data_IF_621440901740
#
_entry.id   IF_621440901740
#
_cell.length_a   1.000
_cell.length_b   1.000
_cell.length_c   1.000
_cell.angle_alpha   90.00
_cell.angle_beta   90.00
_cell.angle_gamma   90.00
#
_symmetry.space_group_name_H-M   'P 1'
#
loop_
_entity.id
_entity.type
_entity.pdbx_description
1 polymer ?
#
# COMPACT_ATOMS: atom_id res chain seq x y z
N UNK A 1 -37.73 53.48 48.14
CA UNK A 1 -37.24 52.48 49.63
C UNK A 1 -37.32 51.10 48.57
N UNK A 2 -36.26 50.54 48.68
CA UNK A 2 -36.13 49.35 48.18
C UNK A 2 -36.41 48.65 47.08
N UNK A 3 -35.86 48.07 45.76
CA UNK A 3 -34.68 47.29 45.47
C UNK A 3 -35.12 46.01 45.90
N UNK A 4 -35.20 44.75 45.07
CA UNK A 4 -34.52 43.57 45.37
C UNK A 4 -34.95 42.43 44.98
N UNK A 5 -35.19 41.71 43.70
CA UNK A 5 -34.30 40.40 43.51
C UNK A 5 -35.37 39.29 43.82
N UNK A 6 -35.81 38.59 42.97
CA UNK A 6 -36.46 37.50 42.77
C UNK A 6 -36.04 36.76 41.37
N UNK A 7 -34.66 36.77 41.43
CA UNK A 7 -33.97 35.74 40.45
C UNK A 7 -33.26 34.54 41.20
N UNK A 8 -33.41 34.08 41.86
CA UNK A 8 -33.42 32.73 42.14
C UNK A 8 -32.65 32.12 40.83
N UNK A 9 -31.77 31.94 40.16
CA UNK A 9 -31.27 31.64 38.90
C UNK A 9 -31.24 29.70 39.43
N UNK A 10 -32.26 29.07 38.81
CA UNK A 10 -32.35 27.56 38.69
C UNK A 10 -30.54 27.42 38.14
N UNK A 11 -30.03 27.63 38.54
CA UNK A 11 -28.60 26.90 38.12
C UNK A 11 -28.75 25.53 38.56
N UNK A 12 -28.77 24.82 37.25
CA UNK A 12 -28.63 23.25 37.13
C UNK A 12 -27.69 22.98 37.10
N UNK A 13 -27.62 21.84 38.42
CA UNK A 13 -26.93 21.39 39.78
C UNK A 13 -25.63 20.92 38.77
N UNK A 14 -26.25 20.55 37.39
CA UNK A 14 -25.28 19.69 36.62
C UNK A 14 -24.33 21.00 35.57
N UNK A 15 -24.49 21.96 35.72
CA UNK A 15 -23.53 22.94 35.22
C UNK A 15 -22.95 23.50 36.14
N UNK A 16 -23.36 23.85 37.33
CA UNK A 16 -22.65 23.69 38.27
C UNK A 16 -21.13 22.57 38.54
N UNK A 17 -21.45 21.78 38.19
CA UNK A 17 -20.69 20.63 38.66
C UNK A 17 -19.63 20.69 37.42
N UNK A 18 -20.45 21.20 36.16
CA UNK A 18 -19.60 20.68 34.70
C UNK A 18 -18.74 21.85 34.80
N UNK A 19 -19.03 23.04 35.64
CA UNK A 19 -18.00 24.48 36.09
C UNK A 19 -17.00 23.89 36.55
N UNK A 20 -17.26 23.11 37.85
CA UNK A 20 -16.08 22.13 38.56
C UNK A 20 -15.38 21.93 38.03
N UNK A 21 -15.65 20.46 36.95
CA UNK A 21 -15.06 19.88 36.61
C UNK A 21 -14.41 20.51 35.24
N UNK A 22 -14.39 21.77 34.92
CA UNK A 22 -13.75 22.68 34.13
C UNK A 22 -12.56 22.86 34.63
N UNK A 23 -12.94 23.61 35.62
CA UNK A 23 -12.33 24.73 36.89
C UNK A 23 -10.64 23.86 36.91
N UNK A 24 -11.20 22.40 37.40
CA UNK A 24 -10.22 21.39 38.15
C UNK A 24 -9.30 21.04 36.25
N UNK A 25 -10.15 21.27 35.70
CA UNK A 25 -9.00 20.38 34.27
C UNK A 25 -8.23 21.63 33.68
N UNK A 26 -8.69 23.48 34.09
CA UNK A 26 -7.84 24.24 33.97
C UNK A 26 -6.20 24.30 33.20
N UNK A 27 -5.89 23.50 35.02
CA UNK A 27 -4.27 23.24 34.91
C UNK A 27 -3.78 22.11 33.78
N UNK A 28 -4.47 21.85 33.16
CA UNK A 28 -3.82 20.54 32.95
C UNK A 28 -4.85 20.13 30.92
N UNK A 29 -5.68 22.04 30.97
CA UNK A 29 -5.61 22.24 29.06
C UNK A 29 -4.19 22.57 28.20
N UNK A 30 -2.91 22.79 29.15
CA UNK A 30 -2.07 23.25 28.12
C UNK A 30 -1.28 21.39 27.87
N UNK A 31 -1.16 20.81 28.61
CA UNK A 31 -0.91 19.41 28.40
C UNK A 31 -1.49 18.43 27.84
N UNK A 32 -2.90 18.43 28.15
CA UNK A 32 -3.72 17.41 27.40
C UNK A 32 -4.62 18.21 25.91
N UNK A 33 -4.14 19.32 26.09
CA UNK A 33 -4.49 19.98 24.52
C UNK A 33 -3.15 19.88 24.13
N UNK A 34 -2.07 19.70 24.69
CA UNK A 34 -0.62 19.63 23.55
C UNK A 34 -0.35 17.83 23.03
N UNK A 35 -1.30 17.44 24.18
CA UNK A 35 -1.25 15.63 24.23
C UNK A 35 -2.22 15.44 22.74
N UNK A 36 -3.28 16.04 22.75
CA UNK A 36 -4.40 15.96 21.39
C UNK A 36 -3.79 16.40 20.16
N UNK A 37 -3.33 17.63 20.36
CA UNK A 37 -2.43 18.18 19.10
C UNK A 37 -1.88 16.89 18.52
N UNK A 38 -0.79 16.69 19.18
CA UNK A 38 0.55 15.51 19.01
C UNK A 38 -0.03 14.46 18.32
N UNK A 39 -1.04 13.72 19.33
CA UNK A 39 -2.05 12.53 18.36
C UNK A 39 -2.95 13.12 17.42
N UNK A 40 -3.49 14.12 17.24
CA UNK A 40 -4.01 14.54 15.85
C UNK A 40 -2.46 14.58 14.70
N UNK A 41 -1.81 15.12 14.83
CA UNK A 41 -0.21 15.36 13.97
C UNK A 41 0.05 14.04 13.62
N UNK A 42 0.08 13.12 14.56
CA UNK A 42 0.95 11.60 14.13
C UNK A 42 -0.68 11.33 13.32
N UNK A 43 -2.01 11.08 14.13
CA UNK A 43 -2.65 10.49 12.63
C UNK A 43 -3.19 11.12 11.35
N UNK A 44 -2.21 12.13 11.42
CA UNK A 44 -2.49 13.44 9.97
C UNK A 44 -1.16 12.85 9.10
N UNK A 45 -0.02 12.43 10.02
CA UNK A 45 0.98 12.01 9.19
C UNK A 45 0.79 10.42 8.81
N UNK A 46 0.41 9.68 9.39
CA UNK A 46 -0.25 8.59 9.75
C UNK A 46 -1.10 8.41 7.51
N UNK A 47 -1.79 8.83 8.18
CA UNK A 47 -2.78 9.37 6.39
C UNK A 47 -1.94 9.71 5.29
N UNK A 48 -1.27 10.67 5.61
CA UNK A 48 -0.42 10.95 4.46
C UNK A 48 0.79 10.71 3.83
N UNK A 49 1.09 9.31 5.16
CA UNK A 49 2.45 8.45 4.53
C UNK A 49 1.74 7.16 3.72
N UNK A 50 0.86 6.82 4.14
CA UNK A 50 -0.75 5.70 3.62
C UNK A 50 -1.11 6.10 2.40
N UNK A 51 -1.58 7.72 2.10
CA UNK A 51 -1.89 8.28 0.79
C UNK A 51 -0.50 8.18 -0.31
N UNK A 52 0.49 7.86 -0.08
CA UNK A 52 2.01 8.10 -0.78
C UNK A 52 1.91 6.82 -1.62
N UNK A 53 1.71 5.67 -0.40
CA UNK A 53 1.63 4.39 -0.58
C UNK A 53 0.45 3.69 -1.69
N UNK A 54 -0.53 4.33 -1.56
CA UNK A 54 -1.57 3.93 -2.52
C UNK A 54 -1.72 4.87 -3.99
N UNK A 55 -1.07 5.86 -4.04
CA UNK A 55 -0.91 6.05 -5.69
C UNK A 55 0.48 5.88 -5.74
N UNK A 56 1.75 5.13 -6.04
CA UNK A 56 2.87 4.73 -5.99
C UNK A 56 2.42 3.17 -6.22
N UNK A 57 1.30 2.36 -5.70
CA UNK A 57 0.88 1.01 -6.07
C UNK A 57 0.14 1.00 -7.10
N UNK A 58 -0.55 1.93 -6.97
CA UNK A 58 -1.57 2.18 -8.67
C UNK A 58 -0.27 2.50 -10.00
N UNK A 59 0.10 3.24 -9.48
CA UNK A 59 1.74 3.26 -10.81
C UNK A 59 2.08 2.29 -11.31
N UNK A 60 2.58 1.13 -10.58
CA UNK A 60 2.93 0.34 -10.46
C UNK A 60 2.41 -1.16 -11.35
N UNK A 61 1.42 -1.16 -10.67
CA UNK A 61 0.19 -1.76 -11.18
C UNK A 61 -0.33 -1.56 -13.05
N UNK A 62 -0.66 -0.27 -12.88
CA UNK A 62 -0.57 0.14 -14.21
C UNK A 62 0.60 -0.20 -15.13
N UNK A 63 1.49 0.17 -15.16
CA UNK A 63 3.16 -0.55 -15.50
C UNK A 63 2.37 -1.69 -16.24
N UNK A 64 2.52 -2.55 -15.03
CA UNK A 64 2.57 -4.30 -15.33
C UNK A 64 1.24 -4.29 -16.63
N UNK A 65 0.20 -3.62 -16.21
CA UNK A 65 -1.14 -3.93 -17.05
C UNK A 65 -0.91 -3.26 -18.61
N UNK A 66 0.18 -2.12 -18.61
CA UNK A 66 -0.10 -1.24 -19.89
C UNK A 66 1.04 -2.50 -20.69
N UNK A 67 1.94 -3.07 -20.11
CA UNK A 67 2.44 -4.23 -20.58
C UNK A 67 2.28 -5.46 -20.98
N UNK A 68 0.99 -6.18 -20.03
CA UNK A 68 0.50 -6.91 -20.65
C UNK A 68 -0.94 -7.38 -21.93
N UNK A 69 -1.07 -5.61 -22.25
CA UNK A 69 -1.54 -4.82 -23.42
C UNK A 69 -1.19 -5.73 -24.23
N UNK A 70 0.56 -5.80 -24.63
CA UNK A 70 1.17 -6.42 -25.94
C UNK A 70 1.51 -7.83 -26.13
N UNK A 71 1.66 -8.07 -27.10
CA UNK A 71 1.90 -9.48 -27.26
C UNK A 71 2.77 -10.41 -26.12
N UNK A 72 2.12 -11.55 -25.55
CA UNK A 72 3.06 -12.19 -24.92
C UNK A 72 4.25 -12.68 -24.79
N UNK A 73 5.43 -12.18 -25.75
CA UNK A 73 6.42 -12.28 -25.86
C UNK A 73 7.54 -11.53 -26.05
N UNK A 74 7.23 -10.28 -24.97
CA UNK A 74 7.98 -9.41 -24.33
C UNK A 74 8.56 -9.88 -22.94
N UNK A 75 9.56 -11.31 -23.17
CA UNK A 75 10.46 -12.06 -21.86
C UNK A 75 11.54 -10.25 -21.51
N UNK A 76 12.59 -9.91 -22.41
CA UNK A 76 13.28 -8.92 -21.86
C UNK A 76 12.45 -7.69 -20.96
N UNK A 77 11.33 -7.24 -21.43
CA UNK A 77 10.59 -6.39 -20.86
C UNK A 77 10.34 -6.51 -19.72
N UNK A 78 9.45 -7.59 -19.55
CA UNK A 78 9.04 -7.64 -18.19
C UNK A 78 10.48 -8.07 -17.00
N UNK A 79 11.17 -8.79 -17.59
CA UNK A 79 12.57 -8.46 -16.90
C UNK A 79 13.10 -7.26 -16.65
N UNK A 80 12.98 -6.26 -17.15
CA UNK A 80 13.59 -5.14 -16.97
C UNK A 80 12.25 -4.23 -15.65
N UNK A 81 10.84 -4.96 -15.97
CA UNK A 81 9.58 -4.26 -15.13
C UNK A 81 9.44 -5.02 -13.50
N UNK A 82 10.45 -6.11 -13.97
CA UNK A 82 11.08 -6.30 -12.33
C UNK A 82 11.83 -6.09 -11.25
N UNK A 83 13.12 -5.83 -12.53
CA UNK A 83 14.13 -5.00 -11.91
C UNK A 83 14.13 -3.24 -12.05
N UNK A 84 13.01 -2.86 -12.57
CA UNK A 84 12.70 -1.24 -12.16
C UNK A 84 11.46 -1.28 -11.08
N UNK A 85 11.01 -2.71 -10.76
CA UNK A 85 10.35 -2.47 -9.15
C UNK A 85 10.70 -3.26 -8.42
N UNK A 86 12.06 -3.87 -8.47
CA UNK A 86 12.58 -4.86 -7.13
C UNK A 86 12.06 -4.31 -6.06
N UNK A 87 12.00 -4.86 -5.08
CA UNK A 87 11.63 -5.05 -3.57
C UNK A 87 10.19 -4.77 -3.36
N UNK A 88 8.84 -4.38 -4.39
CA UNK A 88 7.61 -4.16 -4.73
C UNK A 88 6.93 -5.32 -4.82
N UNK A 89 5.65 -5.18 -4.67
CA UNK A 89 4.23 -6.64 -4.96
C UNK A 89 4.52 -6.88 -6.40
N UNK A 90 4.92 -6.26 -7.06
CA UNK A 90 4.77 -6.31 -8.99
C UNK A 90 6.25 -7.29 -9.07
N UNK A 91 7.15 -6.90 -8.66
CA UNK A 91 8.23 -7.27 -8.98
C UNK A 91 8.14 -9.42 -9.56
N UNK A 92 7.73 -9.98 -8.25
CA UNK A 92 7.40 -11.04 -8.69
C UNK A 92 6.47 -11.37 -9.49
N UNK A 93 5.59 -10.95 -9.49
CA UNK A 93 4.51 -10.92 -11.03
C UNK A 93 5.13 -10.50 -12.33
N UNK A 94 5.74 -9.17 -12.16
CA UNK A 94 6.69 -9.38 -13.69
C UNK A 94 7.69 -10.39 -14.26
N UNK A 95 8.48 -11.06 -13.01
CA UNK A 95 9.38 -11.95 -13.30
C UNK A 95 8.66 -13.36 -13.61
N UNK A 96 7.43 -13.58 -13.26
CA UNK A 96 6.40 -14.79 -13.79
C UNK A 96 5.99 -14.21 -15.21
N UNK A 97 5.70 -13.52 -15.40
CA UNK A 97 5.22 -13.28 -17.03
C UNK A 97 6.18 -12.90 -18.09
N UNK A 98 7.58 -12.53 -17.50
CA UNK A 98 8.93 -12.94 -17.90
C UNK A 98 9.15 -14.54 -18.25
N UNK A 99 8.43 -15.26 -17.70
CA UNK A 99 8.81 -16.95 -17.45
C UNK A 99 7.90 -16.98 -18.35
N UNK A 100 6.41 -16.80 -18.29
CA UNK A 100 5.18 -16.74 -18.84
C UNK A 100 5.62 -16.91 -20.83
N UNK A 101 5.97 -15.74 -21.10
CA UNK A 101 6.15 -14.97 -22.31
C UNK A 101 7.47 -16.27 -23.31
N UNK A 102 8.21 -16.57 -22.00
CA UNK A 102 9.61 -17.50 -22.67
C UNK A 102 8.71 -19.02 -22.79
N UNK A 103 7.73 -19.24 -22.34
CA UNK A 103 7.16 -20.81 -22.23
C UNK A 103 6.36 -20.72 -23.37
N UNK A 104 4.88 -19.26 -23.84
CA UNK A 104 4.87 -19.46 -25.15
C UNK A 104 5.31 -19.72 -26.50
N UNK A 105 6.29 -18.86 -26.00
CA UNK A 105 7.32 -18.48 -27.49
C UNK A 105 7.98 -19.89 -27.66
N UNK A 106 8.71 -20.51 -26.68
CA UNK A 106 8.76 -22.20 -26.85
C UNK A 106 8.11 -23.12 -27.09
N UNK A 107 6.09 -23.24 -27.42
CA UNK A 107 5.52 -23.55 -27.31
C UNK A 107 5.18 -23.95 -28.66
N UNK A 108 5.25 -21.86 -28.92
CA UNK A 108 5.00 -21.79 -30.71
C UNK A 108 5.80 -22.32 -31.25
N UNK A 109 7.00 -22.55 -31.15
CA UNK A 109 8.05 -22.88 -32.14
C UNK A 109 8.35 -24.28 -31.81
N UNK A 110 7.83 -25.44 -31.30
CA UNK A 110 8.39 -26.92 -30.95
C UNK A 110 8.28 -27.51 -32.22
N UNK A 111 6.94 -26.63 -33.28
CA UNK A 111 6.79 -27.41 -34.30
C UNK A 111 7.56 -27.15 -35.41
N UNK A 112 7.92 -25.93 -35.51
CA UNK A 112 8.81 -25.03 -36.28
C UNK A 112 10.37 -25.08 -36.47
N UNK A 113 10.66 -25.06 -35.62
CA UNK A 113 12.31 -24.81 -35.04
C UNK A 113 12.58 -25.25 -33.29
N UNK A 114 12.47 -26.48 -33.02
CA UNK A 114 12.74 -26.99 -32.25
C UNK A 114 14.03 -26.73 -31.24
N UNK A 115 15.29 -26.41 -32.13
CA UNK A 115 16.42 -25.77 -31.50
C UNK A 115 15.96 -24.50 -30.96
N UNK A 116 15.31 -23.95 -31.15
CA UNK A 116 14.90 -22.02 -30.65
C UNK A 116 13.97 -22.55 -29.74
N UNK A 117 12.81 -23.46 -30.04
CA UNK A 117 12.39 -23.88 -28.69
C UNK A 117 12.75 -24.12 -27.52
N UNK A 118 13.71 -25.01 -27.77
CA UNK A 118 14.53 -25.41 -26.96
C UNK A 118 14.72 -24.37 -25.75
N UNK A 119 15.62 -23.36 -26.85
CA UNK A 119 16.09 -22.97 -25.81
C UNK A 119 15.16 -21.14 -24.95
N UNK A 120 13.72 -20.82 -25.57
CA UNK A 120 12.82 -20.12 -24.53
C UNK A 120 12.06 -21.26 -24.04
N UNK A 121 11.97 -22.25 -23.82
CA UNK A 121 11.56 -23.03 -23.06
C UNK A 121 12.60 -23.73 -22.10
N UNK A 122 13.74 -23.34 -21.78
CA UNK A 122 14.86 -23.72 -21.09
C UNK A 122 15.58 -22.18 -20.03
N UNK A 123 14.89 -21.22 -20.62
CA UNK A 123 14.86 -19.87 -20.45
C UNK A 123 14.06 -19.93 -19.70
N UNK A 124 12.44 -19.90 -19.96
CA UNK A 124 11.64 -20.20 -18.90
C UNK A 124 11.45 -20.80 -17.55
N UNK A 125 11.92 -22.52 -17.39
CA UNK A 125 12.56 -22.85 -16.63
C UNK A 125 13.27 -22.24 -15.76
N UNK A 126 14.53 -21.90 -16.24
CA UNK A 126 15.50 -21.05 -15.53
C UNK A 126 15.14 -19.49 -14.83
N UNK A 127 13.89 -19.48 -15.48
CA UNK A 127 13.36 -17.64 -14.89
C UNK A 127 12.22 -18.71 -13.87
N UNK A 128 11.72 -19.46 -13.86
CA UNK A 128 10.50 -20.01 -12.58
C UNK A 128 11.59 -20.48 -11.75
N UNK A 129 12.77 -21.33 -12.08
CA UNK A 129 13.98 -21.72 -10.61
C UNK A 129 14.13 -20.58 -9.76
N UNK A 130 14.65 -19.64 -10.70
CA UNK A 130 14.60 -18.00 -9.98
C UNK A 130 13.98 -17.88 -9.19
N UNK A 131 12.10 -17.64 -9.77
CA UNK A 131 11.35 -17.32 -8.56
C UNK A 131 11.02 -18.26 -7.51
N UNK A 132 11.16 -19.33 -7.53
CA UNK A 132 10.99 -20.39 -6.55
C UNK A 132 12.16 -20.07 -5.30
N UNK A 133 13.36 -20.12 -5.84
CA UNK A 133 14.65 -19.52 -5.08
C UNK A 133 14.71 -18.29 -4.59
N UNK A 134 13.76 -17.21 -5.03
CA UNK A 134 13.69 -16.31 -4.17
C UNK A 134 12.98 -16.05 -3.13
N UNK A 135 11.95 -17.37 -2.79
CA UNK A 135 11.21 -16.70 -2.31
C UNK A 135 10.69 -17.92 -0.64
N UNK A 136 10.98 -17.00 0.60
CA UNK A 136 10.31 -17.36 1.31
C UNK A 136 8.53 -17.26 0.89
N UNK A 137 7.94 -18.18 1.28
CA UNK A 137 6.51 -18.85 0.36
C UNK A 137 5.71 -18.03 0.13
N UNK A 138 5.45 -16.41 0.95
CA UNK A 138 4.15 -16.00 1.19
C UNK A 138 3.37 -15.35 0.13
N UNK A 139 3.98 -14.39 -0.97
CA UNK A 139 3.42 -13.51 -1.92
C UNK A 139 3.10 -13.85 -3.04
N UNK A 140 2.87 -15.37 -3.36
CA UNK A 140 2.68 -15.87 -4.47
C UNK A 140 0.94 -16.80 -4.19
N UNK A 141 1.08 -16.83 -2.64
CA UNK A 141 -0.23 -17.92 -2.62
C UNK A 141 -1.43 -16.72 -1.78
N UNK A 142 -1.39 -15.84 -1.85
CA UNK A 142 -2.11 -14.74 -1.62
C UNK A 142 -3.86 -13.99 -2.62
#
# INVERSE_FOLDING_TARGET
MKTERRHELETNYLADRLAAWLEKAKPYTSTVGIGVIALLVALIAKNFFSQQSAERNAEQWEAYYRKSEKPAQDREGFLKLADDYENTPIEPWAALAAADASMQQGCSLLWIDKKEAAKHLNAAVADYEAIIKSKDDDILVQ
#
